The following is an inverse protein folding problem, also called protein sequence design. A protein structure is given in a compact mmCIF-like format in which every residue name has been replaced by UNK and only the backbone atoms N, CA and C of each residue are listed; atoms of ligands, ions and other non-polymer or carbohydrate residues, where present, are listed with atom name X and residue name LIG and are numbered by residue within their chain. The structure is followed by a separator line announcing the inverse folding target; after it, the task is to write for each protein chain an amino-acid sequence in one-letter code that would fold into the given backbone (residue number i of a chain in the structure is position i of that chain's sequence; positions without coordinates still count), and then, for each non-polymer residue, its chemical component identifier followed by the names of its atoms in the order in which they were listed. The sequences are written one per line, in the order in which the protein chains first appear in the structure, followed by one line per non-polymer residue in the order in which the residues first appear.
data_IF_632671285852
#
_entry.id   IF_632671285852
#
_cell.length_a   1.000
_cell.length_b   1.000
_cell.length_c   1.000
_cell.angle_alpha   90.00
_cell.angle_beta   90.00
_cell.angle_gamma   90.00
#
_symmetry.space_group_name_H-M   'P 1'
#
loop_
_entity.id
_entity.type
_entity.pdbx_description
1 polymer ?
#
# COMPACT_ATOMS: atom_id res chain seq x y z
N UNK A 1 13.67 -30.38 -35.19
CA UNK A 1 13.16 -29.28 -34.03
C UNK A 1 11.48 -29.28 -34.67
N UNK A 2 11.04 -29.23 -33.85
CA UNK A 2 9.32 -29.27 -34.33
C UNK A 2 8.52 -27.92 -34.13
N UNK A 3 8.07 -27.30 -35.25
CA UNK A 3 8.08 -25.47 -35.34
C UNK A 3 6.32 -26.02 -33.81
N UNK A 4 6.05 -26.57 -33.49
CA UNK A 4 5.28 -26.98 -32.80
C UNK A 4 5.67 -26.66 -31.11
N UNK A 5 6.63 -27.06 -30.76
CA UNK A 5 7.79 -26.70 -29.86
C UNK A 5 7.96 -25.10 -29.51
N UNK A 6 8.24 -24.65 -30.97
CA UNK A 6 8.86 -22.99 -30.46
C UNK A 6 7.38 -22.38 -30.23
N UNK A 7 6.32 -22.65 -31.13
CA UNK A 7 4.92 -21.82 -30.39
C UNK A 7 4.42 -21.81 -29.15
N UNK A 8 4.78 -22.87 -28.41
CA UNK A 8 4.08 -23.11 -26.97
C UNK A 8 5.65 -22.40 -26.22
N UNK A 9 6.98 -22.26 -26.09
CA UNK A 9 7.50 -21.59 -25.97
C UNK A 9 7.89 -20.28 -26.07
N UNK A 10 7.01 -19.92 -26.73
CA UNK A 10 6.77 -18.48 -27.21
C UNK A 10 5.46 -17.58 -25.77
N UNK A 11 4.65 -18.45 -26.32
CA UNK A 11 3.22 -18.63 -25.42
C UNK A 11 3.48 -18.17 -23.96
N UNK A 12 4.17 -19.02 -23.36
CA UNK A 12 4.45 -19.32 -21.81
C UNK A 12 5.58 -18.14 -21.75
N UNK A 13 6.49 -17.79 -22.63
CA UNK A 13 7.02 -16.38 -22.17
C UNK A 13 5.90 -15.45 -22.25
N UNK A 14 5.69 -14.90 -22.89
CA UNK A 14 4.29 -13.83 -23.04
C UNK A 14 3.50 -13.66 -22.03
N UNK A 15 2.67 -15.31 -21.51
CA UNK A 15 2.19 -15.50 -20.24
C UNK A 15 3.26 -14.52 -19.31
N UNK A 16 4.46 -14.99 -18.91
CA UNK A 16 4.84 -14.93 -17.75
C UNK A 16 5.25 -13.40 -17.33
N UNK A 17 5.68 -12.45 -19.11
CA UNK A 17 5.94 -11.57 -19.37
C UNK A 17 4.52 -10.67 -18.63
N UNK A 18 3.30 -11.23 -19.27
CA UNK A 18 1.94 -10.38 -18.71
C UNK A 18 2.10 -10.43 -17.46
N UNK A 19 2.09 -11.48 -16.27
CA UNK A 19 2.20 -11.34 -15.42
C UNK A 19 3.41 -10.74 -14.49
N UNK A 20 4.38 -10.47 -14.38
CA UNK A 20 5.59 -9.22 -14.13
C UNK A 20 4.96 -8.09 -14.24
N UNK A 21 4.48 -7.90 -15.45
CA UNK A 21 3.63 -6.50 -16.09
C UNK A 21 2.70 -6.31 -15.51
N UNK A 22 1.43 -6.77 -14.70
CA UNK A 22 0.80 -7.05 -13.79
C UNK A 22 1.20 -6.63 -12.31
N UNK A 23 1.98 -7.44 -11.97
CA UNK A 23 2.60 -7.25 -10.51
C UNK A 23 3.11 -6.12 -10.45
N UNK A 24 4.24 -5.20 -11.62
CA UNK A 24 4.53 -3.94 -11.33
C UNK A 24 3.56 -2.82 -11.75
N UNK A 25 2.83 -2.97 -12.48
CA UNK A 25 1.22 -1.91 -12.59
C UNK A 25 0.58 -1.74 -10.79
N UNK A 26 0.40 -2.92 -10.37
CA UNK A 26 -0.50 -3.31 -8.91
C UNK A 26 0.77 -2.23 -7.96
N UNK A 27 2.03 -2.82 -8.21
CA UNK A 27 2.76 -2.27 -7.11
C UNK A 27 2.72 -0.67 -7.40
N UNK A 28 3.19 -0.17 -8.48
CA UNK A 28 3.20 1.63 -8.53
C UNK A 28 1.81 2.27 -8.20
N UNK A 29 1.03 1.59 -8.83
CA UNK A 29 -0.39 1.98 -8.22
C UNK A 29 -0.86 2.17 -6.59
N UNK A 30 -0.18 0.73 -5.92
CA UNK A 30 -0.30 0.96 -4.64
C UNK A 30 0.52 1.96 -3.65
N UNK A 31 1.27 2.17 -4.48
CA UNK A 31 3.00 2.76 -4.44
C UNK A 31 2.42 5.00 -4.30
N UNK A 32 1.53 4.60 -5.73
CA UNK A 32 1.14 6.02 -5.72
C UNK A 32 -0.19 6.76 -4.79
N UNK A 33 -0.88 5.81 -4.66
CA UNK A 33 -2.34 5.70 -3.65
C UNK A 33 -1.75 6.00 -2.36
N UNK A 34 -0.59 5.13 -1.47
CA UNK A 34 0.23 5.75 -0.38
C UNK A 34 0.82 6.68 -0.37
N UNK A 35 1.38 7.56 -1.54
CA UNK A 35 1.92 8.84 -1.74
C UNK A 35 0.87 10.13 -1.81
N UNK A 36 -0.30 9.24 -2.02
CA UNK A 36 -1.43 10.91 -2.32
C UNK A 36 -2.10 10.60 -0.80
N UNK A 37 -2.14 9.51 0.10
CA UNK A 37 -2.58 9.73 0.98
C UNK A 37 -1.54 10.18 2.15
N UNK A 38 -0.20 10.09 2.46
CA UNK A 38 0.64 10.10 2.89
C UNK A 38 0.94 11.99 2.81
N UNK A 39 0.48 12.58 1.73
CA UNK A 39 0.80 13.84 1.38
C UNK A 39 -0.93 14.81 1.64
N UNK A 40 -1.93 13.63 1.68
CA UNK A 40 -3.44 14.14 2.49
C UNK A 40 -3.24 14.39 4.03
N UNK A 41 -2.76 13.64 4.61
CA UNK A 41 -2.88 13.38 6.00
C UNK A 41 -1.87 14.67 6.66
N UNK A 42 -0.31 14.55 5.49
CA UNK A 42 -0.01 16.07 5.61
C UNK A 42 -0.18 17.20 6.13
N UNK A 43 -1.01 17.20 4.80
CA UNK A 43 -1.68 18.26 4.97
C UNK A 43 -2.38 19.17 5.53
N UNK A 44 -3.30 17.82 6.30
CA UNK A 44 -4.28 18.16 7.25
C UNK A 44 -3.94 18.29 8.56
N UNK A 45 -2.67 17.68 8.97
CA UNK A 45 -2.05 17.91 10.34
C UNK A 45 -1.44 19.08 9.91
N UNK A 46 -0.58 19.54 8.91
CA UNK A 46 0.00 20.77 8.64
C UNK A 46 -1.33 22.39 8.87
N UNK A 47 -2.44 22.19 8.47
CA UNK A 47 -3.38 22.87 8.38
C UNK A 47 -4.26 23.34 9.97
N UNK A 48 -3.73 22.33 10.60
CA UNK A 48 -4.19 21.93 11.54
C UNK A 48 -3.30 22.80 12.71
N UNK A 49 -1.44 22.47 12.17
CA UNK A 49 -0.85 22.96 13.29
C UNK A 49 -0.70 24.44 13.44
N UNK A 50 -0.96 25.09 11.99
CA UNK A 50 -0.49 26.42 11.53
C UNK A 50 -2.45 27.38 12.19
N UNK A 51 -3.08 26.45 11.88
CA UNK A 51 -4.59 26.87 12.36
C UNK A 51 -4.91 28.38 13.21
N UNK A 52 -5.39 29.42 12.97
CA UNK A 52 -5.36 30.35 14.16
C UNK A 52 -6.53 29.85 14.94
N UNK A 53 -6.20 30.16 16.51
CA UNK A 53 -6.79 30.29 17.72
C UNK A 53 -7.89 29.79 17.53
N UNK A 54 -8.51 30.70 16.44
CA UNK A 54 -10.11 30.86 16.11
C UNK A 54 -10.58 29.50 15.73
N UNK A 55 -9.99 28.29 14.99
CA UNK A 55 -10.42 27.06 14.14
C UNK A 55 -10.66 26.22 15.53
N UNK A 56 -9.32 26.02 16.55
CA UNK A 56 -9.22 25.16 17.64
C UNK A 56 -10.31 26.03 18.63
N UNK A 57 -11.09 27.32 18.48
CA UNK A 57 -12.40 27.93 19.10
C UNK A 57 -13.20 27.05 19.27
N UNK A 58 -13.75 26.90 17.32
CA UNK A 58 -14.55 26.18 17.00
C UNK A 58 -14.72 24.81 16.86
N UNK A 59 -15.34 24.15 18.60
CA UNK A 59 -15.64 22.85 18.41
C UNK A 59 -15.98 21.73 17.03
N UNK A 60 -17.01 22.52 15.78
CA UNK A 60 -17.22 21.67 14.99
C UNK A 60 -15.98 21.68 14.15
N UNK A 61 -15.82 22.50 13.89
CA UNK A 61 -14.40 22.94 13.10
C UNK A 61 -13.27 22.22 13.46
N UNK A 62 -12.94 22.42 14.69
CA UNK A 62 -11.67 21.18 14.95
C UNK A 62 -12.23 19.62 15.01
N UNK A 63 -13.40 19.33 14.89
CA UNK A 63 -14.15 17.66 15.13
C UNK A 63 -14.44 17.48 13.84
N UNK A 64 -14.63 18.46 12.46
CA UNK A 64 -14.59 18.09 11.29
C UNK A 64 -13.18 17.60 10.88
N UNK A 65 -12.47 18.37 11.17
CA UNK A 65 -10.95 18.43 11.05
C UNK A 65 -10.30 16.99 11.06
N UNK A 66 -10.74 17.17 12.41
CA UNK A 66 -10.61 15.54 13.43
C UNK A 66 -10.46 14.20 12.69
N UNK A 67 -12.33 14.08 12.19
CA UNK A 67 -12.79 13.49 12.14
C UNK A 67 -12.47 12.71 10.00
N UNK A 68 -11.85 13.61 9.77
CA UNK A 68 -11.71 13.92 7.95
C UNK A 68 -10.65 13.29 8.00
N UNK A 69 -9.37 13.12 9.56
CA UNK A 69 -8.11 12.92 9.43
C UNK A 69 -7.72 11.68 10.00
N UNK A 70 -8.85 11.20 10.94
CA UNK A 70 -9.18 9.90 11.11
C UNK A 70 -9.85 8.86 10.30
N UNK A 71 -10.50 9.26 9.26
CA UNK A 71 -11.01 8.40 8.21
C UNK A 71 -10.31 8.63 7.27
N UNK A 72 -9.45 9.42 6.75
CA UNK A 72 -8.48 8.91 5.92
C UNK A 72 -7.13 8.19 5.81
N UNK A 73 -7.03 8.08 7.35
CA UNK A 73 -6.31 7.26 7.95
C UNK A 73 -6.37 5.50 7.87
N UNK A 74 -7.36 5.46 8.27
CA UNK A 74 -8.18 4.56 8.15
C UNK A 74 -8.75 3.69 6.54
N UNK A 75 -9.33 5.08 6.05
CA UNK A 75 -9.47 4.31 4.44
C UNK A 75 -7.70 4.28 4.26
N UNK A 76 -6.45 4.40 4.91
CA UNK A 76 -5.26 4.44 4.28
C UNK A 76 -5.03 2.43 4.43
N UNK A 77 -5.57 2.44 6.05
CA UNK A 77 -5.18 1.37 6.23
C UNK A 77 -5.38 0.15 5.53
N UNK A 78 -7.04 0.13 5.09
CA UNK A 78 -7.43 -0.63 4.13
C UNK A 78 -6.89 -0.94 2.92
N UNK A 79 -7.28 0.15 2.27
CA UNK A 79 -5.90 0.36 0.84
C UNK A 79 -4.64 -0.50 0.72
N UNK A 80 -3.61 0.06 2.09
CA UNK A 80 -2.55 -0.90 2.22
C UNK A 80 -2.35 -2.31 2.39
N UNK A 81 -3.73 -2.98 3.05
CA UNK A 81 -3.75 -4.17 3.54
C UNK A 81 -4.68 -4.90 1.87
N UNK A 82 -5.49 -4.12 1.75
CA UNK A 82 -6.07 -5.41 0.47
C UNK A 82 -4.88 -5.28 -0.98
N UNK A 83 -4.33 -3.68 -0.95
CA UNK A 83 -3.01 -3.75 -1.74
C UNK A 83 -2.41 -4.81 -2.23
N UNK A 84 -1.58 -5.12 -0.85
CA UNK A 84 -0.64 -6.05 -0.13
C UNK A 84 -1.25 -7.23 -0.60
N UNK A 85 -2.55 -7.96 -0.22
CA UNK A 85 -3.05 -9.01 -0.30
C UNK A 85 -3.16 -9.49 -1.74
N UNK A 86 -3.47 -8.37 -2.57
CA UNK A 86 -3.93 -7.91 -4.02
C UNK A 86 -2.16 -8.81 -4.87
N UNK A 87 -1.25 -7.97 -4.43
CA UNK A 87 -0.02 -8.54 -4.70
C UNK A 87 0.82 -9.58 -4.34
N UNK A 88 0.47 -9.96 -2.99
CA UNK A 88 0.77 -11.68 -2.96
C UNK A 88 0.39 -12.66 -3.80
N UNK A 89 -0.89 -12.43 -3.81
CA UNK A 89 -1.74 -13.29 -4.77
C UNK A 89 -1.41 -13.45 -6.34
N UNK A 90 -1.04 -12.19 -7.10
CA UNK A 90 -0.55 -12.43 -7.95
C UNK A 90 1.18 -12.86 -8.08
N UNK A 91 2.27 -12.61 -7.41
CA UNK A 91 3.07 -12.95 -6.84
C UNK A 91 3.14 -14.48 -6.52
N UNK A 92 2.34 -15.45 -6.06
CA UNK A 92 2.32 -16.51 -5.96
C UNK A 92 1.68 -17.38 -7.00
N UNK A 93 0.56 -16.73 -7.92
CA UNK A 93 0.58 -17.44 -8.91
C UNK A 93 1.34 -17.31 -10.35
N UNK A 94 2.20 -15.83 -10.25
CA UNK A 94 3.00 -15.87 -11.01
C UNK A 94 4.21 -16.97 -10.82
N UNK A 95 4.77 -17.30 -9.66
CA UNK A 95 5.73 -18.12 -8.92
C UNK A 95 5.23 -19.74 -9.14
N UNK A 96 4.30 -20.44 -8.67
CA UNK A 96 3.59 -21.51 -9.37
C UNK A 96 3.46 -21.51 -10.63
N UNK A 97 2.99 -20.67 -11.79
CA UNK A 97 3.40 -20.81 -13.19
C UNK A 97 5.14 -20.65 -13.42
N UNK A 98 5.83 -20.16 -13.06
CA UNK A 98 7.21 -20.17 -13.41
C UNK A 98 7.64 -21.24 -12.86
N UNK A 99 7.43 -21.54 -12.02
CA UNK A 99 7.69 -23.33 -11.29
C UNK A 99 7.22 -24.72 -12.37
N UNK A 100 6.06 -24.48 -12.90
CA UNK A 100 5.33 -25.31 -13.82
C UNK A 100 6.33 -25.24 -15.33
N UNK A 101 6.38 -24.06 -15.87
CA UNK A 101 7.25 -23.89 -16.82
C UNK A 101 8.55 -23.67 -17.09
N UNK A 102 9.34 -23.46 -15.76
CA UNK A 102 10.30 -22.91 -16.40
C UNK A 102 11.15 -23.70 -15.42
N UNK A 103 10.75 -25.12 -15.13
CA UNK A 103 11.59 -25.89 -14.36
C UNK A 103 12.99 -26.23 -13.90
N UNK A 104 13.66 -25.56 -15.08
CA UNK A 104 15.50 -25.79 -15.01
C UNK A 104 15.70 -24.29 -15.24
N UNK A 105 15.19 -23.10 -14.69
CA UNK A 105 15.32 -21.47 -13.97
C UNK A 105 15.13 -21.01 -12.38
N UNK A 106 16.20 -20.60 -12.19
CA UNK A 106 16.10 -19.77 -10.76
C UNK A 106 14.33 -19.23 -10.73
N UNK A 107 13.31 -19.71 -9.87
CA UNK A 107 12.10 -19.06 -9.72
C UNK A 107 12.41 -17.92 -8.90
N UNK A 108 12.24 -16.68 -9.89
CA UNK A 108 12.56 -15.10 -9.55
C UNK A 108 11.54 -14.78 -7.98
N UNK A 109 10.34 -15.96 -7.77
CA UNK A 109 9.44 -15.23 -7.01
C UNK A 109 9.83 -16.21 -5.97
N UNK A 110 10.43 -17.14 -6.03
CA UNK A 110 10.56 -18.05 -4.82
C UNK A 110 10.57 -17.33 -3.56
N UNK A 111 10.23 -17.97 -2.61
CA UNK A 111 9.24 -17.40 -1.70
C UNK A 111 10.29 -16.71 -0.61
N UNK A 112 11.65 -17.30 -0.60
CA UNK A 112 12.76 -16.87 0.27
C UNK A 112 13.05 -15.27 0.14
N UNK A 113 13.11 -15.24 -1.48
CA UNK A 113 13.93 -13.47 -1.78
C UNK A 113 12.65 -12.23 -1.30
N UNK A 114 11.40 -12.64 -1.52
CA UNK A 114 10.17 -12.06 -1.84
C UNK A 114 9.44 -11.31 -1.39
N UNK A 115 9.22 -12.74 0.30
CA UNK A 115 8.89 -12.30 1.48
C UNK A 115 9.56 -11.69 2.42
N UNK A 116 10.79 -11.98 2.84
CA UNK A 116 11.39 -10.08 3.40
C UNK A 116 11.44 -9.66 3.65
N UNK A 117 11.80 -9.02 2.23
CA UNK A 117 11.96 -7.31 2.12
C UNK A 117 10.27 -6.89 1.62
N UNK A 118 9.31 -7.19 1.15
CA UNK A 118 8.01 -6.99 1.15
C UNK A 118 7.26 -7.13 2.20
N UNK A 119 7.57 -8.05 3.45
CA UNK A 119 6.95 -7.96 4.67
C UNK A 119 7.41 -6.63 5.69
N UNK A 120 8.84 -6.52 5.42
CA UNK A 120 8.58 -5.04 6.29
C UNK A 120 8.19 -3.85 5.64
N UNK A 121 8.65 -3.93 4.07
CA UNK A 121 7.68 -2.68 3.51
C UNK A 121 6.59 -2.62 3.88
N UNK A 122 5.63 -3.92 4.04
CA UNK A 122 4.03 -3.40 4.38
C UNK A 122 4.14 -2.84 6.20
N UNK A 123 5.21 -3.21 6.80
CA UNK A 123 5.00 -3.09 8.34
C UNK A 123 5.39 -1.78 8.46
N UNK A 124 5.98 -0.95 7.46
CA UNK A 124 7.06 0.34 7.33
C UNK A 124 5.30 1.15 7.04
N UNK A 125 4.80 0.73 6.08
CA UNK A 125 3.59 1.93 5.29
C UNK A 125 2.62 1.56 6.62
N UNK A 126 2.03 0.39 7.29
CA UNK A 126 1.27 0.23 8.57
C UNK A 126 1.87 1.03 9.81
N UNK A 127 3.17 1.07 10.25
CA UNK A 127 3.78 2.15 10.90
C UNK A 127 3.22 3.67 11.34
N UNK A 128 3.72 4.13 9.58
CA UNK A 128 3.45 5.24 9.40
C UNK A 128 2.44 5.89 9.62
N UNK A 129 0.93 4.82 8.69
CA UNK A 129 -0.20 4.86 8.95
C UNK A 129 -0.63 5.05 10.51
N UNK A 130 0.00 4.67 11.41
CA UNK A 130 0.03 4.37 12.93
C UNK A 130 -0.22 5.79 13.36
N UNK A 131 1.50 6.26 13.05
CA UNK A 131 1.80 7.23 13.63
C UNK A 131 0.23 8.38 13.66
N UNK A 132 0.26 8.50 12.38
CA UNK A 132 -0.89 9.88 11.75
C UNK A 132 -2.36 9.56 12.66
N UNK A 133 -2.75 7.93 12.67
CA UNK A 133 -3.80 7.91 13.99
C UNK A 133 -2.93 8.33 15.02
N UNK A 134 -2.37 7.67 15.96
CA UNK A 134 -1.99 8.41 16.81
C UNK A 134 -1.99 10.07 17.16
N UNK A 135 -1.17 10.81 15.95
CA UNK A 135 -1.40 12.29 16.34
C UNK A 135 -3.04 12.82 16.15
N UNK A 136 -3.42 12.16 15.72
CA UNK A 136 -4.90 12.89 15.32
C UNK A 136 -5.68 12.46 16.91
N UNK A 137 -5.47 11.17 17.40
CA UNK A 137 -5.84 10.46 18.61
C UNK A 137 -5.97 11.40 19.67
N UNK A 138 -4.28 11.98 19.96
CA UNK A 138 -3.72 12.84 20.63
C UNK A 138 -4.21 14.02 20.75
N UNK A 139 -4.24 14.83 19.10
CA UNK A 139 -4.86 15.91 19.23
C UNK A 139 -6.20 16.04 20.01
N UNK A 140 -7.15 15.02 19.52
CA UNK A 140 -8.56 15.29 20.21
C UNK A 140 -8.38 14.84 21.46
N UNK A 141 -7.88 13.94 21.99
CA UNK A 141 -7.58 14.17 23.43
C UNK A 141 -7.14 15.21 24.35
N UNK A 142 -6.11 16.06 23.59
CA UNK A 142 -5.78 17.53 24.22
C UNK A 142 -6.82 18.25 24.35
N UNK A 143 -7.63 18.12 22.87
CA UNK A 143 -8.54 19.36 22.71
C UNK A 143 -10.03 19.35 23.43
N UNK A 144 -10.55 18.01 23.53
CA UNK A 144 -11.37 17.58 24.42
C UNK A 144 -11.62 17.39 26.25
N UNK A 145 -10.32 16.86 26.43
CA UNK A 145 -9.96 16.82 27.71
C UNK A 145 -9.14 17.80 28.38
N UNK A 146 -8.86 19.02 27.76
CA UNK A 146 -8.77 20.38 28.38
C UNK A 146 -8.84 21.13 28.47
N UNK A 147 -10.43 21.02 27.72
CA UNK A 147 -11.42 22.39 27.16
C UNK A 147 -12.65 22.07 28.37
#
# INVERSE_FOLDING_TARGET
MNEKDSSSSSNEIAVFQAYTNLINSERETLWARHNALLLANSLIIGALAISPAALWQNKWGALAMLSAGLIISAAWVGIAVEGWSALRRHADLAGTFASDCFKHLPNPFAESICNRAQTRLHHLVLLVTAVFLLMYLGLGFVRFSLA
#
